data_IF_966165533653
#
_entry.id   IF_966165533653
#
_cell.length_a   1.000
_cell.length_b   1.000
_cell.length_c   1.000
_cell.angle_alpha   90.00
_cell.angle_beta   90.00
_cell.angle_gamma   90.00
#
_symmetry.space_group_name_H-M   'P 1'
#
loop_
_entity.id
_entity.type
_entity.pdbx_description
1 polymer ?
#
# COMPACT_ATOMS: atom_id res chain seq x y z
N UNK A 1 1.88 -15.16 -8.04
CA UNK A 1 2.75 -13.61 -7.05
C UNK A 1 1.58 -12.62 -7.35
N UNK A 2 2.02 -11.95 -6.61
CA UNK A 2 1.15 -10.57 -6.24
C UNK A 2 2.21 -8.88 -6.96
N UNK A 3 1.30 -8.59 -7.67
CA UNK A 3 2.25 -7.42 -8.26
C UNK A 3 1.77 -6.51 -7.48
N UNK A 4 3.10 -5.53 -7.27
CA UNK A 4 2.79 -5.03 -6.05
C UNK A 4 3.26 -3.22 -6.70
N UNK A 5 2.79 -2.24 -6.28
CA UNK A 5 2.92 -0.67 -6.72
C UNK A 5 3.29 -0.06 -5.16
N UNK A 6 4.42 0.57 -5.37
CA UNK A 6 4.51 1.62 -4.02
C UNK A 6 4.15 3.12 -4.38
N UNK A 7 3.36 3.24 -3.49
CA UNK A 7 2.52 5.29 -3.94
C UNK A 7 2.84 5.59 -2.87
N UNK A 8 3.53 7.11 -3.15
CA UNK A 8 3.73 8.15 -2.35
C UNK A 8 3.55 9.55 -2.87
N UNK A 9 3.59 10.16 -1.68
CA UNK A 9 2.78 11.71 -2.06
C UNK A 9 2.56 11.94 -0.77
N UNK A 10 2.80 13.75 -0.36
CA UNK A 10 3.01 14.08 0.87
C UNK A 10 1.14 14.04 1.80
N UNK A 11 0.85 14.39 0.88
CA UNK A 11 -0.44 14.32 1.76
C UNK A 11 -1.30 12.79 1.18
N UNK A 12 -2.41 12.26 2.23
CA UNK A 12 -2.97 11.00 1.89
C UNK A 12 -3.88 11.09 1.17
N UNK A 13 -4.82 12.62 1.25
CA UNK A 13 -5.93 12.87 -0.23
C UNK A 13 -5.80 12.64 -1.46
N UNK A 14 -4.44 13.00 -1.67
CA UNK A 14 -3.52 13.15 -3.43
C UNK A 14 -3.95 11.33 -3.46
N UNK A 15 -3.09 10.94 -2.51
CA UNK A 15 -2.69 8.91 -2.43
C UNK A 15 -4.06 8.40 -2.94
N UNK A 16 -5.16 8.57 -1.80
CA UNK A 16 -6.03 7.74 -1.80
C UNK A 16 -6.66 7.81 -3.20
N UNK A 17 -7.11 9.51 -3.66
CA UNK A 17 -7.50 9.74 -5.24
C UNK A 17 -7.02 9.06 -5.98
N UNK A 18 -5.77 9.05 -6.01
CA UNK A 18 -4.81 8.47 -7.46
C UNK A 18 -5.08 6.61 -6.97
N UNK A 19 -5.35 6.45 -6.24
CA UNK A 19 -5.57 4.77 -5.64
C UNK A 19 -7.04 4.47 -6.44
N UNK A 20 -8.19 5.19 -5.89
CA UNK A 20 -9.43 5.60 -6.53
C UNK A 20 -9.62 5.48 -8.18
N UNK A 21 -8.49 6.39 -8.74
CA UNK A 21 -8.66 6.30 -10.02
C UNK A 21 -8.24 5.21 -10.94
N UNK A 22 -7.05 4.35 -10.04
CA UNK A 22 -6.43 3.49 -10.82
C UNK A 22 -6.76 2.15 -10.41
N UNK A 23 -7.21 1.69 -9.43
CA UNK A 23 -8.02 0.27 -9.27
C UNK A 23 -9.12 0.09 -9.92
N UNK A 24 -8.49 -1.49 -10.30
CA UNK A 24 -9.65 -2.16 -10.78
C UNK A 24 -10.10 -3.02 -10.10
N UNK A 25 -11.23 -2.96 -9.81
CA UNK A 25 -12.19 -3.03 -8.61
C UNK A 25 -13.00 -5.05 -9.33
N UNK A 26 -12.35 -5.28 -10.54
CA UNK A 26 -12.46 -6.91 -10.89
C UNK A 26 -11.85 -7.43 -10.38
N UNK A 27 -10.60 -6.97 -9.73
CA UNK A 27 -9.30 -7.80 -9.24
C UNK A 27 -9.42 -7.93 -8.17
N UNK A 28 -8.79 -9.20 -7.13
CA UNK A 28 -8.64 -9.40 -5.81
C UNK A 28 -7.26 -8.49 -5.74
N UNK A 29 -7.59 -7.22 -5.25
CA UNK A 29 -6.47 -5.71 -5.05
C UNK A 29 -6.43 -5.94 -3.15
N UNK A 30 -5.47 -5.77 -2.35
CA UNK A 30 -4.90 -5.53 -1.48
C UNK A 30 -4.54 -4.19 -1.14
N UNK A 31 -5.25 -3.32 -0.19
CA UNK A 31 -4.01 -1.59 -0.04
C UNK A 31 -3.64 -1.67 1.50
N UNK A 32 -2.50 -1.37 1.66
CA UNK A 32 -1.76 -0.89 2.54
C UNK A 32 -1.92 0.46 2.76
N UNK A 33 -2.10 0.91 3.87
CA UNK A 33 -1.90 2.90 3.84
C UNK A 33 -1.79 3.00 5.03
N UNK A 34 -0.30 3.82 4.91
CA UNK A 34 0.31 4.43 6.15
C UNK A 34 -0.30 5.93 6.22
N UNK A 35 -0.91 6.28 7.45
CA UNK A 35 -1.15 7.43 7.78
C UNK A 35 -2.52 7.02 8.52
N UNK A 36 -3.24 8.45 9.40
CA UNK A 36 -4.46 8.51 9.68
C UNK A 36 -5.33 8.89 8.38
N UNK A 37 -6.83 8.39 8.33
CA UNK A 37 -7.72 8.93 7.21
C UNK A 37 -7.99 10.47 7.40
N UNK A 38 -8.25 11.48 6.61
CA UNK A 38 -8.28 12.39 6.39
C UNK A 38 -9.69 12.67 6.52
N UNK A 39 -10.22 12.06 6.82
CA UNK A 39 -12.53 11.71 7.08
C UNK A 39 -12.44 12.03 5.80
N UNK A 40 -11.86 11.54 4.11
CA UNK A 40 -12.79 11.72 3.22
C UNK A 40 -13.58 10.00 3.38
N UNK A 41 -14.30 9.77 2.88
CA UNK A 41 -14.93 8.18 2.51
C UNK A 41 -14.27 8.02 1.48
N UNK A 42 -13.63 7.96 0.71
CA UNK A 42 -13.12 8.30 -1.06
C UNK A 42 -13.13 6.71 -1.37
N UNK A 43 -12.23 5.74 -0.02
CA UNK A 43 -12.27 4.57 -0.47
C UNK A 43 -13.11 3.66 -0.17
N UNK A 44 -14.16 4.35 0.85
CA UNK A 44 -15.33 3.52 1.50
C UNK A 44 -16.61 2.86 0.58
N UNK A 45 -16.48 3.89 -0.31
CA UNK A 45 -17.55 2.75 -2.08
C UNK A 45 -16.99 1.91 -2.65
N UNK A 46 -15.49 1.91 -2.28
CA UNK A 46 -14.82 0.35 -2.97
C UNK A 46 -14.69 -0.50 -2.30
N UNK A 47 -14.61 -0.59 -1.26
CA UNK A 47 -14.21 -1.16 0.37
C UNK A 47 -15.95 -2.18 0.66
N UNK A 48 -16.19 -1.87 -0.25
CA UNK A 48 -17.68 -2.67 0.12
C UNK A 48 -17.65 -3.82 -1.11
N UNK A 49 -16.65 -4.00 -2.08
CA UNK A 49 -16.45 -5.24 -3.04
C UNK A 49 -15.57 -6.55 -1.81
N UNK A 50 -15.75 -7.95 -2.16
CA UNK A 50 -15.52 -8.48 -1.56
C UNK A 50 -14.05 -8.96 -2.13
N UNK A 51 -13.81 -8.36 -3.62
CA UNK A 51 -12.75 -8.27 -3.98
C UNK A 51 -11.51 -7.47 -3.83
N UNK A 52 -12.28 -6.68 -2.55
CA UNK A 52 -10.73 -4.97 -2.11
C UNK A 52 -10.64 -5.23 -0.72
N UNK A 53 -9.30 -5.27 -0.09
CA UNK A 53 -9.00 -5.34 1.05
C UNK A 53 -8.20 -3.93 2.01
N UNK A 54 -8.68 -3.31 2.09
CA UNK A 54 -8.20 -2.19 2.58
C UNK A 54 -7.79 -2.53 4.19
N UNK A 55 -6.11 -2.36 4.24
CA UNK A 55 -5.73 -1.94 5.60
C UNK A 55 -5.41 -0.79 6.39
N UNK A 56 -5.03 -0.42 7.15
CA UNK A 56 -4.52 0.90 7.64
C UNK A 56 -3.63 0.81 8.56
N UNK A 57 -2.45 1.13 8.39
CA UNK A 57 -1.10 0.81 9.53
C UNK A 57 -1.00 2.86 10.25
N UNK A 58 -0.10 2.50 11.16
CA UNK A 58 -0.03 4.16 11.54
C UNK A 58 1.49 4.56 10.66
N UNK A 59 1.80 5.84 10.96
CA UNK A 59 2.66 6.01 10.05
C UNK A 59 3.90 6.56 10.96
N UNK A 60 5.15 5.96 10.31
CA UNK A 60 6.28 5.55 11.13
C UNK A 60 6.60 6.01 12.32
N UNK A 61 6.44 5.46 13.54
CA UNK A 61 6.76 6.10 14.71
C UNK A 61 9.21 6.18 14.62
N UNK A 62 9.23 7.30 15.28
CA UNK A 62 10.73 6.93 15.03
C UNK A 62 11.52 5.30 16.01
N UNK A 63 10.82 4.68 16.28
CA UNK A 63 10.88 3.39 16.96
C UNK A 63 10.67 1.85 16.30
N UNK A 64 10.33 2.43 14.63
CA UNK A 64 9.88 1.59 14.09
C UNK A 64 11.07 0.24 13.80
N UNK A 65 11.92 -0.76 14.61
CA UNK A 65 12.48 -1.66 14.08
C UNK A 65 11.94 -2.19 13.14
N UNK A 66 12.31 -2.27 11.64
CA UNK A 66 12.74 -2.94 10.54
C UNK A 66 11.03 -3.11 10.12
N UNK A 67 10.43 -2.50 9.92
CA UNK A 67 9.00 -2.18 9.21
C UNK A 67 7.85 -3.49 9.63
N UNK A 68 8.06 -3.85 11.45
CA UNK A 68 7.43 -4.62 11.51
C UNK A 68 5.40 -5.09 11.54
N UNK A 69 5.72 -3.81 11.66
CA UNK A 69 4.00 -3.71 11.57
C UNK A 69 3.52 -3.82 10.01
N UNK A 70 4.51 -3.31 9.24
CA UNK A 70 4.28 -3.65 7.32
C UNK A 70 4.46 -4.89 7.34
N UNK A 71 5.48 -5.94 7.94
CA UNK A 71 5.73 -7.20 7.57
C UNK A 71 4.98 -8.20 8.06
N UNK A 72 4.01 -7.95 8.50
CA UNK A 72 2.98 -8.88 9.56
C UNK A 72 1.62 -8.71 9.04
N UNK A 73 1.40 -7.36 8.40
CA UNK A 73 0.39 -6.69 7.61
C UNK A 73 0.47 -7.56 6.22
N UNK A 74 1.16 -7.44 5.88
CA UNK A 74 1.95 -8.33 4.59
C UNK A 74 1.70 -9.71 4.62
N UNK A 75 2.32 -10.21 5.56
CA UNK A 75 2.75 -11.50 5.79
C UNK A 75 0.46 -12.40 5.90
N UNK A 76 -0.14 -11.33 6.52
CA UNK A 76 -1.54 -11.43 6.89
C UNK A 76 -1.79 -11.64 5.36
N UNK A 77 -1.92 -10.37 4.72
CA UNK A 77 -2.54 -10.78 3.43
C UNK A 77 -1.99 -11.68 2.46
N UNK A 78 -0.82 -12.13 2.28
CA UNK A 78 -0.08 -13.18 1.75
C UNK A 78 -0.46 -14.48 2.13
N UNK A 79 -1.28 -14.45 2.90
CA UNK A 79 -2.49 -16.09 3.43
C UNK A 79 -3.03 -16.39 2.70
N UNK A 80 -4.07 -15.29 1.44
CA UNK A 80 -4.43 -14.93 0.61
C UNK A 80 -4.08 -13.91 -0.40
N UNK A 81 -3.42 -14.44 -1.34
CA UNK A 81 -2.33 -13.11 -1.67
C UNK A 81 -3.52 -13.02 -2.64
N UNK A 82 -3.70 -11.46 -3.17
CA UNK A 82 -4.40 -10.84 -4.10
C UNK A 82 -3.66 -10.61 -5.37
N UNK A 83 -4.30 -10.51 -6.33
CA UNK A 83 -3.30 -10.24 -7.95
C UNK A 83 -2.70 -8.73 -7.26
N UNK A 84 -3.07 -8.02 -7.09
CA UNK A 84 -2.66 -6.58 -7.19
C UNK A 84 -2.77 -5.90 -5.37
N UNK A 85 -1.61 -5.46 -5.09
CA UNK A 85 -0.96 -5.06 -4.00
C UNK A 85 -0.63 -3.32 -4.34
N UNK A 86 -0.99 -2.69 -3.60
CA UNK A 86 -0.62 -1.19 -3.53
C UNK A 86 -0.38 -0.89 -1.80
N UNK A 87 0.51 -0.54 -1.66
CA UNK A 87 1.96 0.27 -0.56
C UNK A 87 1.96 1.61 0.17
N UNK A 88 0.61 2.57 0.23
CA UNK A 88 0.81 3.70 0.30
C UNK A 88 1.91 4.29 1.51
N UNK A 89 2.72 4.63 1.04
CA UNK A 89 3.83 4.90 2.46
C UNK A 89 3.48 6.24 2.57
N UNK A 90 3.51 7.13 3.77
CA UNK A 90 3.46 8.66 3.96
C UNK A 90 4.22 9.50 4.04
N UNK A 91 5.93 8.84 4.21
CA UNK A 91 7.05 9.70 3.47
C UNK A 91 7.85 8.65 2.86
N UNK A 92 8.53 9.09 1.76
CA UNK A 92 9.56 8.70 0.90
C UNK A 92 10.71 8.56 1.08
N UNK A 93 11.19 9.24 2.27
CA UNK A 93 12.55 9.00 2.81
C UNK A 93 13.25 7.68 2.90
N UNK A 94 12.03 6.79 3.34
CA UNK A 94 12.27 5.31 3.93
C UNK A 94 12.28 4.32 2.57
N UNK A 95 11.93 5.00 1.49
CA UNK A 95 11.65 4.34 -0.43
C UNK A 95 12.76 2.91 -0.07
N UNK A 96 13.27 3.27 -0.83
CA UNK A 96 14.47 2.49 -0.87
C UNK A 96 14.68 1.26 -0.18
N UNK A 97 14.95 1.50 1.64
CA UNK A 97 15.16 0.54 2.37
C UNK A 97 13.76 -0.69 1.80
N UNK A 98 12.15 0.06 1.54
CA UNK A 98 10.93 -0.58 1.10
C UNK A 98 11.73 -1.58 0.53
N UNK A 99 11.84 -1.25 -0.76
CA UNK A 99 12.02 -1.59 -1.90
C UNK A 99 12.65 -2.62 -1.70
N UNK A 100 14.10 -3.05 -0.70
CA UNK A 100 14.89 -3.69 -0.76
C UNK A 100 14.34 -4.90 -0.06
N UNK A 101 13.66 -4.42 0.81
CA UNK A 101 12.77 -5.23 1.92
C UNK A 101 11.41 -6.00 0.78
N UNK A 102 11.24 -5.70 0.33
CA UNK A 102 9.79 -6.21 -0.02
C UNK A 102 10.71 -7.28 -1.67
N UNK A 103 12.20 -7.13 -2.10
CA UNK A 103 12.97 -7.39 -3.27
C UNK A 103 13.54 -8.92 -2.07
N UNK A 104 13.66 -8.47 -0.95
CA UNK A 104 14.44 -9.71 0.01
C UNK A 104 13.62 -10.81 0.08
N UNK A 105 13.94 -12.15 -0.02
CA UNK A 105 13.46 -13.54 0.71
C UNK A 105 12.76 -13.21 2.17
N UNK A 106 11.41 -14.01 2.36
CA UNK A 106 10.91 -14.48 1.27
C UNK A 106 9.90 -14.10 0.22
N UNK A 107 9.74 -12.83 0.19
CA UNK A 107 8.89 -11.74 -0.38
C UNK A 107 9.38 -11.86 -1.99
N UNK A 108 10.50 -11.84 -2.05
CA UNK A 108 10.93 -12.56 -3.78
C UNK A 108 10.48 -13.30 -4.35
N UNK A 109 10.05 -14.15 -3.92
CA UNK A 109 9.11 -15.39 -4.52
C UNK A 109 8.09 -15.18 -4.43
N UNK A 110 7.11 -14.15 -3.70
CA UNK A 110 5.71 -14.08 -3.61
C UNK A 110 5.17 -12.90 -4.41
N UNK A 111 5.90 -11.63 -4.49
CA UNK A 111 5.82 -10.77 -4.93
C UNK A 111 6.97 -10.18 -5.90
N UNK A 112 6.04 -9.20 -7.06
CA UNK A 112 6.82 -8.77 -8.38
C UNK A 112 6.41 -6.88 -7.70
N UNK A 113 7.52 -6.13 -7.76
CA UNK A 113 7.60 -4.91 -7.62
C UNK A 113 7.48 -4.61 -9.23
N UNK A 114 6.76 -3.89 -9.27
CA UNK A 114 6.44 -3.50 -10.65
C UNK A 114 6.24 -1.42 -11.04
N UNK A 115 6.02 -0.98 -9.95
CA UNK A 115 6.12 0.50 -10.16
C UNK A 115 6.10 1.26 -8.94
N UNK A 116 6.57 2.62 -9.19
CA UNK A 116 6.14 3.36 -8.28
C UNK A 116 5.25 4.64 -8.55
N UNK A 117 4.15 4.59 -7.64
CA UNK A 117 3.10 6.16 -8.36
C UNK A 117 3.58 7.10 -7.57
N UNK A 118 3.84 8.15 -8.10
CA UNK A 118 4.03 9.32 -7.26
C UNK A 118 2.70 10.13 -7.74
N UNK A 119 2.20 10.49 -6.27
CA UNK A 119 1.03 11.18 -6.23
C UNK A 119 1.26 12.79 -6.25
N UNK A 120 1.21 13.86 -7.26
CA UNK A 120 1.62 15.11 -7.12
C UNK A 120 0.38 15.31 -6.55
N UNK A 121 0.47 16.22 -5.88
CA UNK A 121 -0.61 17.12 -4.61
C UNK A 121 -0.83 18.19 -6.12
N UNK A 122 -2.38 18.33 -6.38
CA UNK A 122 -2.89 19.21 -7.24
C UNK A 122 -3.46 20.62 -6.15
N UNK A 123 -2.90 21.40 -5.86
CA UNK A 123 -3.20 22.31 -5.30
C UNK A 123 -4.51 23.00 -5.06
#
# INVERSE_FOLDING_TARGET
MTLVTLVTGAHMAAREAALVATIDTAVSTALILEGMPDGSNRLDGLGAKDTLRIVRIAPGCPCCVGNLTLRVTLNRILRRPPVRLYISLADDTHLDQIRGFLSAPPYDALLTLTDVMHCHDTE
#
